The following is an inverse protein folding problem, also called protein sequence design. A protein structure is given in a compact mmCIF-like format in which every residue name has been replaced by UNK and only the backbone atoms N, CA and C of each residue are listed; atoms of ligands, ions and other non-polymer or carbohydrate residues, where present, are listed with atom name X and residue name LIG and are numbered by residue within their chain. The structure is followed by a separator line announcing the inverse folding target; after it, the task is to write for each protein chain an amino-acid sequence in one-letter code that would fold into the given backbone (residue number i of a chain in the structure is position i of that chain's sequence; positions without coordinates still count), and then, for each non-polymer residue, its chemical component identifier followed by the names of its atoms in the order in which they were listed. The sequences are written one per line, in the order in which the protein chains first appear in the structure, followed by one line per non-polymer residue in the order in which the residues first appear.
data_IF_118757680091
#
_entry.id   IF_118757680091
#
_cell.length_a   1.000
_cell.length_b   1.000
_cell.length_c   1.000
_cell.angle_alpha   90.00
_cell.angle_beta   90.00
_cell.angle_gamma   90.00
#
_symmetry.space_group_name_H-M   'P 1'
#
loop_
_entity.id
_entity.type
_entity.pdbx_description
1 polymer ?
#
# COMPACT_ATOMS: atom_id res chain seq x y z
N UNK A 1 11.35 49.70 -21.39
CA UNK A 1 11.40 49.20 -20.28
C UNK A 1 10.38 49.57 -18.86
N UNK A 2 9.33 48.94 -18.38
CA UNK A 2 8.95 49.25 -16.78
C UNK A 2 8.96 47.64 -16.10
N UNK A 3 10.01 47.86 -14.82
CA UNK A 3 10.24 47.09 -14.28
C UNK A 3 9.47 46.02 -13.12
N UNK A 4 9.38 44.52 -13.11
CA UNK A 4 8.69 43.75 -12.91
C UNK A 4 8.51 43.55 -11.32
N UNK A 5 7.81 43.49 -10.48
CA UNK A 5 7.48 43.69 -9.31
C UNK A 5 7.46 42.24 -8.72
N UNK A 6 8.25 41.99 -7.85
CA UNK A 6 8.80 40.93 -7.13
C UNK A 6 7.89 40.66 -6.06
N UNK A 7 6.67 39.97 -6.43
CA UNK A 7 5.61 39.06 -5.88
C UNK A 7 6.74 38.35 -4.92
N UNK A 8 6.37 38.57 -3.65
CA UNK A 8 6.98 37.61 -2.56
C UNK A 8 6.01 36.24 -2.55
N UNK A 9 6.63 35.12 -3.18
CA UNK A 9 5.91 33.76 -2.86
C UNK A 9 6.23 33.24 -1.41
N UNK A 10 4.67 32.90 -0.62
CA UNK A 10 4.92 32.49 0.32
C UNK A 10 5.00 31.07 0.47
N UNK A 11 6.84 30.79 1.07
CA UNK A 11 7.29 29.54 1.18
C UNK A 11 6.40 29.26 2.56
N UNK A 12 5.56 28.43 1.95
CA UNK A 12 4.48 27.80 3.26
C UNK A 12 5.61 26.29 3.63
N UNK A 13 5.98 26.69 4.80
CA UNK A 13 7.03 25.04 4.95
C UNK A 13 6.08 23.60 4.94
N UNK A 14 6.40 23.26 4.18
CA UNK A 14 5.08 21.41 4.18
C UNK A 14 4.75 20.96 5.31
N UNK A 15 5.53 21.13 6.50
CA UNK A 15 4.74 20.75 7.39
C UNK A 15 3.38 21.48 7.57
N UNK A 16 3.45 22.49 7.35
CA UNK A 16 2.31 23.41 7.96
C UNK A 16 1.30 23.43 7.03
N UNK A 17 1.65 23.21 5.71
CA UNK A 17 0.89 23.38 4.65
C UNK A 17 -0.46 22.15 5.04
N UNK A 18 0.82 21.01 4.99
CA UNK A 18 -0.62 20.11 5.58
C UNK A 18 -1.64 19.95 6.95
N UNK A 19 -0.72 20.77 8.13
CA UNK A 19 -1.39 21.05 9.36
C UNK A 19 -2.73 21.90 9.12
N UNK A 20 -2.53 22.72 7.65
CA UNK A 20 -3.81 23.38 7.52
C UNK A 20 -4.80 23.31 6.61
N UNK A 21 -4.23 22.68 5.55
CA UNK A 21 -4.87 21.83 4.76
C UNK A 21 -6.17 20.24 5.44
N UNK A 22 -5.34 19.82 6.83
CA UNK A 22 -6.07 18.68 7.59
C UNK A 22 -7.17 19.59 8.48
N UNK A 23 -6.89 20.81 8.72
CA UNK A 23 -7.94 21.81 9.61
C UNK A 23 -9.20 22.46 8.69
N UNK A 24 -8.80 22.61 7.28
CA UNK A 24 -9.84 23.23 6.29
C UNK A 24 -10.34 22.11 6.21
N UNK A 25 -9.86 20.53 6.21
CA UNK A 25 -10.64 19.39 5.67
C UNK A 25 -12.26 19.35 6.87
N UNK A 26 -11.45 19.23 8.03
CA UNK A 26 -12.42 18.81 9.05
C UNK A 26 -13.58 20.49 9.11
N UNK A 27 -13.32 21.43 9.11
CA UNK A 27 -14.05 23.11 8.90
C UNK A 27 -14.73 22.49 7.59
N UNK A 28 -14.85 22.09 6.45
CA UNK A 28 -15.47 21.74 5.56
C UNK A 28 -16.92 20.58 5.85
N UNK A 29 -15.99 19.54 6.28
CA UNK A 29 -17.17 18.38 6.96
C UNK A 29 -17.97 18.92 7.69
N UNK A 30 -17.65 19.89 8.60
CA UNK A 30 -18.59 20.41 9.83
C UNK A 30 -19.46 21.26 9.08
N UNK A 31 -19.51 21.93 7.81
CA UNK A 31 -20.43 22.36 7.26
C UNK A 31 -21.55 21.81 6.09
N UNK A 32 -21.40 20.51 6.20
CA UNK A 32 -21.86 19.70 4.65
C UNK A 32 -23.35 19.22 5.82
N UNK A 33 -23.81 19.24 5.01
CA UNK A 33 -25.91 18.68 5.78
C UNK A 33 -25.44 17.31 6.35
N UNK A 34 -26.23 17.42 7.47
CA UNK A 34 -26.02 16.41 8.27
C UNK A 34 -26.49 15.00 7.55
N UNK A 35 -26.97 14.73 6.50
CA UNK A 35 -27.33 13.37 6.07
C UNK A 35 -25.91 12.81 5.51
N UNK A 36 -25.32 14.08 5.08
CA UNK A 36 -23.85 13.51 3.96
C UNK A 36 -22.82 13.28 5.23
N UNK A 37 -22.91 13.96 6.33
CA UNK A 37 -21.99 13.59 7.52
C UNK A 37 -22.26 12.27 7.93
N UNK A 38 -23.51 11.91 7.89
CA UNK A 38 -23.70 10.70 8.74
C UNK A 38 -23.35 9.33 7.74
N UNK A 39 -23.34 9.64 6.36
CA UNK A 39 -22.55 8.92 5.38
C UNK A 39 -21.40 8.45 5.17
N UNK A 40 -20.29 9.72 5.68
CA UNK A 40 -19.17 9.65 5.87
C UNK A 40 -18.43 9.11 7.01
N UNK A 41 -19.72 9.32 8.15
CA UNK A 41 -19.31 8.60 9.60
C UNK A 41 -19.13 7.39 9.32
N UNK A 42 -20.44 6.71 8.37
CA UNK A 42 -20.92 5.24 8.41
C UNK A 42 -19.63 4.62 7.36
N UNK A 43 -19.42 5.62 6.64
CA UNK A 43 -18.10 4.68 5.76
C UNK A 43 -16.68 4.64 6.52
N UNK A 44 -16.36 5.64 7.57
CA UNK A 44 -15.50 5.62 8.43
C UNK A 44 -15.26 4.74 9.60
N UNK A 45 -16.61 4.27 10.35
CA UNK A 45 -17.17 3.43 10.80
C UNK A 45 -16.67 1.99 10.36
N UNK A 46 -17.09 1.68 8.98
CA UNK A 46 -16.81 0.74 8.15
C UNK A 46 -15.40 0.55 7.79
N UNK A 47 -14.50 1.20 7.39
CA UNK A 47 -13.26 1.76 7.38
C UNK A 47 -12.17 1.06 8.41
N UNK A 48 -13.08 1.60 9.71
CA UNK A 48 -12.49 1.08 11.50
C UNK A 48 -12.44 0.10 11.65
N UNK A 49 -13.75 -0.66 11.57
CA UNK A 49 -14.70 -2.34 11.77
C UNK A 49 -13.30 -3.05 10.87
N UNK A 50 -13.00 -2.85 9.94
CA UNK A 50 -12.41 -3.48 8.47
C UNK A 50 -10.58 -3.61 8.96
N UNK A 51 -10.45 -2.64 9.78
CA UNK A 51 -8.66 -2.65 10.51
C UNK A 51 -8.59 -3.81 11.31
N UNK A 52 -9.16 -4.66 12.06
CA UNK A 52 -9.03 -5.41 12.79
C UNK A 52 -8.66 -6.61 11.94
N UNK A 53 -9.70 -6.60 10.93
CA UNK A 53 -9.14 -7.74 9.89
C UNK A 53 -7.87 -7.45 9.03
N UNK A 54 -7.17 -6.46 8.78
CA UNK A 54 -6.41 -6.49 8.23
C UNK A 54 -4.55 -6.80 9.02
N UNK A 55 -4.32 -7.71 7.87
CA UNK A 55 -3.10 -8.49 8.16
C UNK A 55 -1.97 -6.82 7.50
N UNK A 56 -0.71 -6.83 7.93
CA UNK A 56 -0.05 -6.36 7.37
C UNK A 56 1.04 -7.27 7.06
N UNK A 57 1.47 -7.56 5.77
CA UNK A 57 2.79 -8.43 4.92
C UNK A 57 3.82 -7.22 3.99
N UNK A 58 4.79 -7.89 4.68
CA UNK A 58 5.68 -6.82 4.54
C UNK A 58 6.33 -7.52 2.82
N UNK A 59 6.13 -6.23 1.78
CA UNK A 59 6.44 -7.17 0.27
C UNK A 59 7.74 -6.16 -0.07
N UNK A 60 8.18 -6.77 -0.89
CA UNK A 60 9.44 -6.24 -1.58
C UNK A 60 8.76 -4.61 -2.12
N UNK A 61 9.55 -4.19 -2.48
CA UNK A 61 8.76 -2.67 -3.06
C UNK A 61 8.71 -2.93 -4.76
N UNK A 62 9.04 -3.51 -5.44
CA UNK A 62 8.69 -4.39 -6.53
C UNK A 62 7.64 -4.80 -6.79
N UNK A 63 7.22 -5.62 -5.62
CA UNK A 63 5.85 -6.46 -6.16
C UNK A 63 4.81 -5.67 -5.55
N UNK A 64 5.06 -5.04 -4.18
CA UNK A 64 4.39 -3.74 -3.62
C UNK A 64 4.13 -2.89 -4.96
N UNK A 65 4.62 -2.22 -6.24
CA UNK A 65 4.55 -1.14 -7.10
C UNK A 65 3.78 -1.95 -8.32
N UNK A 66 3.76 -3.44 -8.61
CA UNK A 66 3.58 -4.12 -9.55
C UNK A 66 1.75 -4.60 -9.21
N UNK A 67 1.99 -4.99 -7.94
CA UNK A 67 0.18 -5.09 -6.96
C UNK A 67 -0.07 -3.60 -7.16
N UNK A 68 0.15 -2.14 -7.10
CA UNK A 68 -0.55 -1.00 -7.15
C UNK A 68 -0.91 -0.88 -8.55
N UNK A 69 0.03 -0.90 -9.75
CA UNK A 69 -0.08 -0.41 -10.97
C UNK A 69 -0.92 -1.57 -11.63
N UNK A 70 -1.32 -2.67 -11.15
CA UNK A 70 -2.23 -3.65 -12.51
C UNK A 70 -4.03 -2.78 -11.10
N UNK A 71 -3.84 -2.70 -9.78
CA UNK A 71 -4.66 -2.33 -9.23
C UNK A 71 -5.79 -1.15 -10.09
N UNK A 72 -4.56 -0.25 -10.58
CA UNK A 72 -4.69 1.35 -10.72
C UNK A 72 -4.84 0.97 -12.73
N UNK A 73 -4.39 -0.23 -13.01
CA UNK A 73 -4.99 -0.46 -14.33
C UNK A 73 -6.48 -0.73 -14.69
N UNK A 74 -6.58 -2.01 -13.89
CA UNK A 74 -8.12 -2.33 -13.77
C UNK A 74 -9.26 -1.60 -12.88
N UNK A 75 -8.85 -0.94 -12.31
CA UNK A 75 -9.83 0.01 -10.87
C UNK A 75 -10.12 -0.72 -10.61
N UNK A 76 -9.13 -1.75 -9.68
CA UNK A 76 -10.08 -2.63 -8.62
C UNK A 76 -9.10 -2.76 -7.26
N UNK A 77 -9.67 -2.60 -6.21
CA UNK A 77 -8.92 -2.56 -4.76
C UNK A 77 -7.63 -3.34 -4.90
N UNK A 78 -6.42 -3.09 -4.77
CA UNK A 78 -5.15 -3.88 -4.27
C UNK A 78 -5.19 -5.12 -3.75
N UNK A 79 -6.34 -4.64 -2.56
CA UNK A 79 -6.31 -5.82 -1.52
C UNK A 79 -7.10 -6.83 -2.12
N UNK A 80 -8.00 -6.56 -2.80
CA UNK A 80 -8.90 -7.92 -3.68
C UNK A 80 -7.73 -8.30 -4.18
N UNK A 81 -7.14 -7.65 -5.23
CA UNK A 81 -6.16 -8.60 -6.11
C UNK A 81 -5.22 -9.37 -5.95
N UNK A 82 -4.79 -9.01 -4.07
CA UNK A 82 -3.61 -9.70 -3.11
C UNK A 82 -4.42 -11.38 -3.00
N UNK A 83 -5.78 -10.69 -2.32
CA UNK A 83 -6.97 -12.24 -2.06
C UNK A 83 -7.29 -13.02 -3.00
N UNK A 84 -7.01 -12.19 -4.28
CA UNK A 84 -7.17 -13.62 -5.74
C UNK A 84 -5.65 -14.62 -5.89
N UNK A 85 -4.50 -13.76 -5.57
CA UNK A 85 -3.08 -14.50 -5.80
C UNK A 85 -3.34 -15.74 -4.79
N UNK A 86 -3.77 -14.94 -3.77
CA UNK A 86 -3.74 -16.03 -2.11
C UNK A 86 -4.26 -16.91 -2.89
N UNK A 87 -5.76 -16.76 -3.13
CA UNK A 87 -6.58 -18.09 -3.34
C UNK A 87 -6.47 -19.31 -4.17
N UNK A 88 -5.59 -18.34 -4.87
CA UNK A 88 -4.82 -19.03 -6.35
C UNK A 88 -3.48 -20.18 -5.74
N UNK A 89 -2.61 -19.28 -4.94
CA UNK A 89 -1.84 -19.72 -4.53
C UNK A 89 -2.38 -20.93 -3.51
N UNK A 90 -3.31 -20.77 -3.01
CA UNK A 90 -3.57 -22.08 -1.67
C UNK A 90 -4.15 -23.34 -2.20
N UNK A 91 -5.03 -22.82 -3.77
CA UNK A 91 -5.83 -23.49 -4.32
C UNK A 91 -4.32 -24.85 -4.85
N UNK A 92 -3.18 -23.83 -5.62
CA UNK A 92 -2.54 -24.36 -5.84
C UNK A 92 -1.41 -25.44 -5.51
N UNK A 93 -1.21 -24.76 -3.75
CA UNK A 93 -0.47 -25.51 -2.72
C UNK A 93 -1.50 -27.07 -2.80
N UNK A 94 -2.60 -26.70 -2.21
CA UNK A 94 -3.68 -27.70 -1.61
C UNK A 94 -3.91 -28.89 -2.80
N UNK A 95 -3.47 -28.62 -4.51
CA UNK A 95 -2.96 -29.85 -5.59
C UNK A 95 -1.99 -30.09 -5.29
N UNK A 96 -1.03 -29.73 -4.76
CA UNK A 96 0.47 -30.56 -4.74
C UNK A 96 1.37 -29.85 -5.96
N UNK A 97 0.60 -28.31 -6.44
CA UNK A 97 1.47 -27.98 -7.52
C UNK A 97 2.12 -26.98 -7.42
N UNK A 98 2.69 -26.70 -5.59
CA UNK A 98 3.36 -25.70 -4.98
C UNK A 98 4.09 -26.29 -3.98
N UNK A 99 5.55 -26.83 -4.16
CA UNK A 99 6.24 -27.21 -3.40
C UNK A 99 6.59 -26.37 -2.48
N UNK A 100 6.60 -25.98 -1.37
CA UNK A 100 7.23 -25.47 -0.41
C UNK A 100 8.80 -25.57 0.09
N UNK A 101 8.87 -26.97 0.11
CA UNK A 101 10.55 -27.73 0.17
C UNK A 101 11.26 -27.38 -0.57
N UNK A 102 11.35 -26.69 -1.56
CA UNK A 102 12.15 -26.78 -2.60
C UNK A 102 12.72 -25.56 -2.57
N UNK A 103 11.91 -24.27 -1.92
CA UNK A 103 12.01 -23.15 -1.21
C UNK A 103 12.75 -22.51 -0.43
N UNK A 104 12.49 -24.03 0.97
CA UNK A 104 12.72 -23.84 2.07
C UNK A 104 14.49 -23.34 2.03
N UNK A 105 15.04 -22.62 3.20
CA UNK A 105 16.69 -22.72 3.54
C UNK A 105 16.53 -22.61 4.77
N UNK A 106 17.08 -22.93 5.92
CA UNK A 106 17.16 -23.02 7.30
C UNK A 106 17.48 -21.09 7.37
N UNK A 107 16.77 -20.59 8.62
CA UNK A 107 16.50 -19.93 9.03
C UNK A 107 17.65 -19.38 10.44
N UNK A 108 18.35 -18.23 10.04
CA UNK A 108 19.02 -17.77 11.74
C UNK A 108 18.50 -17.38 12.50
N UNK A 109 17.21 -17.13 12.45
CA UNK A 109 16.20 -16.21 13.54
C UNK A 109 15.87 -17.48 14.31
N UNK A 110 15.40 -16.85 15.54
CA UNK A 110 15.16 -17.75 16.68
C UNK A 110 13.77 -18.32 17.04
N UNK A 111 12.95 -16.98 15.89
CA UNK A 111 11.33 -17.72 15.85
C UNK A 111 11.12 -18.53 14.50
N UNK A 112 11.39 -18.86 13.86
CA UNK A 112 11.11 -19.86 12.50
C UNK A 112 12.49 -20.99 12.43
N UNK A 113 11.80 -21.96 12.22
CA UNK A 113 13.31 -22.93 11.06
C UNK A 113 13.54 -22.65 9.82
N UNK A 114 12.54 -22.23 9.23
CA UNK A 114 12.81 -22.37 7.52
C UNK A 114 12.91 -20.61 6.81
N UNK A 115 13.19 -20.26 5.99
CA UNK A 115 13.06 -18.77 5.36
C UNK A 115 12.88 -19.22 3.95
N UNK A 116 11.83 -18.80 2.93
CA UNK A 116 11.61 -19.41 1.62
C UNK A 116 12.59 -18.41 0.88
N UNK A 117 13.27 -19.03 -0.04
CA UNK A 117 14.36 -18.15 -1.21
C UNK A 117 13.47 -18.39 -2.21
N UNK A 118 13.21 -17.79 -3.15
CA UNK A 118 12.64 -17.26 -4.14
C UNK A 118 13.87 -16.91 -5.38
N UNK A 119 13.43 -17.88 -6.48
CA UNK A 119 14.18 -17.90 -7.93
C UNK A 119 14.67 -17.02 -8.39
N UNK A 120 15.85 -16.96 -9.29
CA UNK A 120 16.02 -15.30 -9.77
C UNK A 120 15.16 -15.11 -11.16
N UNK A 121 14.53 -16.64 -11.78
CA UNK A 121 13.54 -16.29 -12.58
C UNK A 121 12.29 -15.48 -12.07
N UNK A 122 11.72 -15.85 -11.35
CA UNK A 122 10.50 -14.77 -10.47
C UNK A 122 10.85 -13.46 -10.31
N UNK A 123 11.90 -13.18 -9.56
CA UNK A 123 12.89 -11.86 -9.21
C UNK A 123 13.32 -11.25 -10.61
N UNK A 124 12.97 -10.02 -11.77
CA UNK A 124 13.46 -9.36 -12.26
C UNK A 124 15.02 -8.80 -11.75
N UNK A 125 15.80 -9.20 -12.83
CA UNK A 125 16.69 -8.65 -12.31
C UNK A 125 17.26 -6.99 -11.71
N UNK A 126 16.84 -6.07 -12.61
CA UNK A 126 16.01 -4.59 -12.73
C UNK A 126 15.33 -4.52 -11.66
N UNK A 127 14.94 -5.51 -10.65
CA UNK A 127 13.84 -5.31 -9.25
C UNK A 127 14.70 -5.15 -8.22
N UNK A 128 15.67 -6.05 -8.07
CA UNK A 128 16.16 -5.93 -7.22
C UNK A 128 17.83 -5.35 -7.15
N UNK A 129 17.63 -4.29 -8.09
CA UNK A 129 18.56 -2.61 -7.81
C UNK A 129 17.90 -1.98 -7.04
N UNK A 130 16.59 -1.84 -7.65
CA UNK A 130 15.94 -0.48 -6.64
C UNK A 130 16.08 -0.85 -5.30
N UNK A 131 15.44 -2.05 -4.65
CA UNK A 131 15.42 -2.36 -3.07
C UNK A 131 16.92 -1.85 -2.29
N UNK A 132 18.32 -1.74 -3.00
CA UNK A 132 19.77 -1.59 -2.62
C UNK A 132 19.60 0.02 -2.28
N UNK A 133 19.03 0.85 -2.97
CA UNK A 133 19.42 2.70 -2.94
C UNK A 133 18.30 2.89 -2.38
N UNK A 134 17.56 2.50 -1.45
CA UNK A 134 16.65 3.22 -0.60
C UNK A 134 16.63 2.99 0.49
#
# INVERSE_FOLDING_TARGET
MPEKSFERRPILDPIVADLLAGMEQKQAEAQLPRRQREKKIRERQKIRARRDQRATYDLPPFLRQRVKSLAEEHSVPASQLVTLALLQFFEAYDQGQVDLSELKQPSRSPRYDWNLVFPDKWIKPEERKRSKKA
#
